data_IF_841845377693
#
_entry.id   IF_841845377693
#
_cell.length_a   1.000
_cell.length_b   1.000
_cell.length_c   1.000
_cell.angle_alpha   90.00
_cell.angle_beta   90.00
_cell.angle_gamma   90.00
#
_symmetry.space_group_name_H-M   'P 1'
#
loop_
_entity.id
_entity.type
_entity.pdbx_description
1 polymer ?
#
# COMPACT_ATOMS: atom_id res chain seq x y z
N UNK A 1 -22.13 -4.03 30.27
CA UNK A 1 -21.05 -5.20 29.61
C UNK A 1 -20.62 -5.56 28.12
N UNK A 2 -19.90 -4.38 27.63
CA UNK A 2 -19.07 -3.76 26.71
C UNK A 2 -19.06 -5.48 25.72
N UNK A 3 -19.55 -5.74 24.33
CA UNK A 3 -19.16 -6.56 23.48
C UNK A 3 -17.63 -6.12 23.07
N UNK A 4 -17.04 -6.97 23.00
CA UNK A 4 -15.47 -7.08 22.75
C UNK A 4 -15.68 -7.59 21.30
N UNK A 5 -15.68 -6.48 19.89
CA UNK A 5 -16.02 -7.33 18.82
C UNK A 5 -14.58 -7.28 18.43
N UNK A 6 -14.09 -8.07 18.36
CA UNK A 6 -12.93 -8.57 18.10
C UNK A 6 -12.65 -9.00 16.20
N UNK A 7 -12.31 -8.31 15.45
CA UNK A 7 -12.30 -8.13 14.11
C UNK A 7 -11.60 -9.31 13.82
N UNK A 8 -11.70 -10.17 13.80
CA UNK A 8 -10.57 -11.10 12.74
C UNK A 8 -10.44 -11.51 11.70
N UNK A 9 -9.28 -11.15 11.38
CA UNK A 9 -8.45 -11.21 9.75
C UNK A 9 -8.71 -12.66 9.57
N UNK A 10 -8.85 -13.08 8.13
CA UNK A 10 -9.84 -13.97 7.29
C UNK A 10 -9.17 -14.41 6.75
N UNK A 11 -8.43 -15.93 7.15
CA UNK A 11 -6.76 -16.63 6.38
C UNK A 11 -7.50 -17.00 5.20
N UNK A 12 -6.54 -17.31 4.43
CA UNK A 12 -6.39 -17.71 3.05
C UNK A 12 -7.21 -16.81 2.33
N UNK A 13 -7.54 -15.81 2.15
CA UNK A 13 -8.71 -15.02 1.50
C UNK A 13 -8.25 -14.83 0.16
N UNK A 14 -6.87 -15.03 -0.34
CA UNK A 14 -6.26 -14.71 -1.77
C UNK A 14 -5.05 -15.96 -2.16
N UNK A 15 -4.66 -15.96 -3.25
CA UNK A 15 -3.77 -16.44 -3.83
C UNK A 15 -2.40 -15.60 -4.51
N UNK A 16 -1.24 -15.27 -3.73
CA UNK A 16 -0.14 -15.16 -5.19
C UNK A 16 0.13 -16.36 -5.53
N UNK A 17 -0.13 -15.81 -6.84
CA UNK A 17 0.42 -16.89 -7.73
C UNK A 17 1.68 -16.48 -8.62
N UNK A 18 2.85 -16.96 -9.43
CA UNK A 18 3.54 -17.01 -10.33
C UNK A 18 3.26 -17.64 -11.63
N UNK A 19 3.88 -16.37 -13.07
CA UNK A 19 3.34 -16.89 -14.38
C UNK A 19 4.78 -16.10 -14.75
N UNK A 20 4.63 -16.82 -16.26
CA UNK A 20 5.76 -16.68 -17.24
C UNK A 20 5.75 -14.93 -17.61
N UNK A 21 6.82 -14.52 -17.84
CA UNK A 21 6.53 -13.01 -18.13
C UNK A 21 6.11 -13.14 -20.09
N UNK A 22 5.48 -12.45 -20.30
CA UNK A 22 4.82 -12.12 -21.65
C UNK A 22 4.86 -10.49 -21.96
N UNK A 23 5.56 -10.12 -22.73
CA UNK A 23 6.00 -8.40 -23.50
C UNK A 23 4.73 -8.23 -23.97
N UNK A 24 3.91 -9.49 -24.73
CA UNK A 24 2.37 -8.73 -25.27
C UNK A 24 1.11 -8.55 -23.99
N UNK A 25 1.12 -7.99 -22.90
CA UNK A 25 0.56 -7.88 -21.84
C UNK A 25 -0.33 -9.05 -21.76
N UNK A 26 0.39 -10.29 -21.65
CA UNK A 26 -0.78 -11.20 -21.39
C UNK A 26 -1.76 -11.53 -22.41
N UNK A 27 -1.62 -11.27 -23.70
CA UNK A 27 -3.12 -10.86 -24.22
C UNK A 27 -3.06 -11.36 -25.41
N UNK A 28 -1.39 -11.72 -25.90
CA UNK A 28 -1.62 -12.50 -27.31
C UNK A 28 -0.25 -13.65 -26.66
N UNK A 29 0.35 -13.94 -28.52
CA UNK A 29 1.53 -14.85 -28.24
C UNK A 29 2.87 -14.11 -27.44
N UNK A 30 3.83 -14.96 -26.70
CA UNK A 30 4.83 -14.53 -26.28
C UNK A 30 5.74 -14.02 -27.96
N UNK A 31 6.49 -13.18 -27.62
CA UNK A 31 8.07 -13.00 -28.41
C UNK A 31 8.96 -14.07 -28.40
N UNK A 32 9.94 -14.17 -28.99
CA UNK A 32 10.81 -15.25 -29.08
C UNK A 32 11.38 -14.80 -28.03
N UNK A 33 12.06 -13.52 -27.29
CA UNK A 33 12.92 -13.38 -26.56
C UNK A 33 12.51 -13.58 -25.30
N UNK A 34 10.92 -13.81 -24.89
CA UNK A 34 10.06 -13.69 -23.82
C UNK A 34 10.11 -15.71 -23.20
N UNK A 35 10.46 -16.00 -24.66
CA UNK A 35 10.68 -17.88 -24.87
C UNK A 35 12.01 -18.40 -24.14
N UNK A 36 12.85 -17.47 -24.74
CA UNK A 36 14.24 -17.75 -24.66
C UNK A 36 14.55 -17.16 -23.23
N UNK A 37 14.18 -16.08 -22.64
CA UNK A 37 14.64 -15.94 -21.04
C UNK A 37 13.44 -15.72 -19.91
N UNK A 38 12.93 -17.03 -20.51
CA UNK A 38 11.80 -17.24 -19.29
C UNK A 38 12.37 -18.31 -18.21
N UNK A 39 11.90 -17.85 -16.90
CA UNK A 39 12.81 -18.51 -15.39
C UNK A 39 11.83 -20.11 -15.76
N UNK A 40 11.22 -20.43 -16.70
CA UNK A 40 10.21 -22.17 -16.60
C UNK A 40 10.61 -22.63 -17.66
N UNK A 41 11.73 -24.05 -17.03
CA UNK A 41 12.40 -24.65 -17.78
C UNK A 41 11.26 -25.11 -19.29
N UNK A 42 9.77 -25.77 -19.06
CA UNK A 42 8.83 -25.90 -19.44
C UNK A 42 8.65 -25.04 -20.93
N UNK A 43 9.02 -23.66 -20.28
CA UNK A 43 8.17 -22.84 -21.81
C UNK A 43 9.86 -22.85 -22.75
N UNK A 44 11.44 -22.36 -21.89
CA UNK A 44 12.05 -22.84 -22.92
C UNK A 44 12.30 -24.34 -23.68
N UNK A 45 11.68 -25.18 -23.20
CA UNK A 45 11.64 -26.62 -23.49
C UNK A 45 10.60 -26.78 -24.98
N UNK A 46 9.91 -26.33 -24.50
CA UNK A 46 8.48 -26.37 -25.73
C UNK A 46 7.86 -25.11 -26.62
N UNK A 47 8.82 -23.85 -26.04
CA UNK A 47 8.78 -22.66 -26.77
C UNK A 47 6.57 -22.15 -26.72
N UNK A 48 6.45 -22.64 -25.46
CA UNK A 48 4.69 -22.41 -25.57
C UNK A 48 4.59 -21.91 -24.29
N UNK A 49 3.78 -20.68 -23.80
CA UNK A 49 3.51 -20.29 -22.50
C UNK A 49 1.59 -20.24 -22.23
N UNK A 50 1.41 -21.47 -21.53
CA UNK A 50 -0.34 -21.50 -21.73
C UNK A 50 -0.89 -20.09 -21.34
N UNK A 51 -0.14 -19.27 -20.10
CA UNK A 51 -0.42 -18.33 -19.73
C UNK A 51 -0.43 -17.08 -20.66
N UNK A 52 -0.69 -17.47 -21.60
CA UNK A 52 -0.05 -15.94 -22.73
C UNK A 52 -1.50 -15.04 -22.84
N UNK A 53 -2.60 -15.91 -22.58
CA UNK A 53 -3.75 -14.90 -22.95
C UNK A 53 -4.72 -14.57 -21.35
N UNK A 54 -4.03 -14.56 -20.54
CA UNK A 54 -4.23 -14.84 -19.03
C UNK A 54 -5.45 -13.20 -19.03
N UNK A 55 -4.88 -12.01 -19.52
CA UNK A 55 -5.68 -10.82 -19.43
C UNK A 55 -5.64 -10.43 -21.25
N UNK A 56 -6.31 -10.87 -21.97
CA UNK A 56 -6.72 -11.45 -23.36
C UNK A 56 -8.31 -10.89 -23.30
N UNK A 57 -8.97 -11.10 -22.06
CA UNK A 57 -10.49 -11.10 -22.01
C UNK A 57 -11.32 -10.01 -22.44
N UNK A 58 -10.80 -8.78 -22.71
CA UNK A 58 -11.35 -7.46 -23.60
C UNK A 58 -11.05 -7.72 -24.74
N UNK A 59 -10.33 -8.77 -25.85
CA UNK A 59 -10.32 -9.04 -26.98
C UNK A 59 -10.78 -10.33 -27.53
N UNK A 60 -10.81 -11.29 -27.00
CA UNK A 60 -11.31 -12.80 -27.32
C UNK A 60 -12.29 -13.06 -26.70
N UNK A 61 -13.05 -13.85 -27.27
CA UNK A 61 -14.34 -14.46 -26.71
C UNK A 61 -14.67 -15.00 -25.39
N UNK A 62 -15.86 -14.98 -24.52
CA UNK A 62 -15.53 -15.71 -23.54
C UNK A 62 -16.51 -17.19 -23.50
N UNK A 63 -16.34 -18.10 -22.76
CA UNK A 63 -16.88 -19.48 -23.35
C UNK A 63 -18.50 -19.15 -22.54
N UNK A 64 -19.00 -20.66 -22.97
CA UNK A 64 -20.71 -20.03 -23.27
C UNK A 64 -21.46 -20.37 -21.86
N UNK A 65 -20.39 -20.51 -20.79
CA UNK A 65 -21.66 -20.18 -19.74
C UNK A 65 -20.52 -18.83 -18.75
N UNK A 66 -19.96 -17.80 -19.96
CA UNK A 66 -19.77 -16.58 -19.75
C UNK A 66 -18.14 -16.18 -18.74
N UNK A 67 -17.58 -16.94 -18.57
CA UNK A 67 -16.40 -17.05 -18.25
C UNK A 67 -15.46 -17.01 -19.28
N UNK A 68 -14.64 -16.15 -18.59
CA UNK A 68 -13.02 -16.43 -19.19
C UNK A 68 -11.81 -17.53 -18.69
N UNK A 69 -11.37 -17.93 -19.42
CA UNK A 69 -10.13 -18.89 -18.69
C UNK A 69 -8.82 -18.69 -19.07
N UNK A 70 -8.11 -18.65 -17.84
CA UNK A 70 -7.07 -18.29 -17.45
C UNK A 70 -6.08 -19.75 -16.69
N UNK A 71 -4.48 -19.53 -17.01
CA UNK A 71 -3.91 -21.08 -16.59
C UNK A 71 -2.56 -19.98 -15.79
N UNK A 72 -2.52 -20.57 -14.83
CA UNK A 72 -0.65 -20.56 -14.05
C UNK A 72 -0.46 -22.25 -13.77
N UNK A 73 1.07 -22.10 -13.91
CA UNK A 73 1.70 -23.72 -13.81
C UNK A 73 1.70 -23.62 -12.53
N UNK A 74 1.25 -22.66 -11.23
CA UNK A 74 1.46 -23.03 -9.86
C UNK A 74 0.18 -23.94 -9.75
N UNK A 75 -0.45 -23.81 -10.50
CA UNK A 75 -2.34 -24.82 -9.77
C UNK A 75 -2.35 -26.27 -10.70
N UNK A 76 -1.01 -26.60 -11.84
CA UNK A 76 -0.92 -27.36 -11.75
C UNK A 76 -1.07 -29.22 -10.74
N UNK A 77 -0.34 -28.55 -9.85
CA UNK A 77 -1.17 -29.06 -8.15
C UNK A 77 -1.71 -28.19 -7.68
N UNK A 78 -3.23 -28.20 -7.78
CA UNK A 78 -4.46 -27.44 -7.54
C UNK A 78 -4.63 -27.20 -5.58
N UNK A 79 -4.54 -25.97 -5.92
CA UNK A 79 -4.60 -25.58 -4.14
C UNK A 79 -5.73 -26.74 -3.57
N UNK A 80 -5.30 -26.90 -1.90
CA UNK A 80 -5.99 -27.50 -1.06
C UNK A 80 -7.49 -27.05 -0.69
N UNK A 81 -8.25 -28.21 -1.19
CA UNK A 81 -9.53 -27.59 -0.92
C UNK A 81 -10.05 -26.86 0.46
N UNK A 82 -9.81 -27.38 1.25
CA UNK A 82 -10.10 -26.73 3.12
C UNK A 82 -9.26 -25.33 3.01
N UNK A 83 -7.37 -25.35 2.91
CA UNK A 83 -7.39 -24.07 2.88
C UNK A 83 -8.03 -23.02 1.56
N UNK A 84 -8.34 -23.63 0.64
CA UNK A 84 -8.87 -22.44 -0.69
C UNK A 84 -10.37 -21.68 -0.51
N UNK A 85 -11.28 -22.59 0.66
CA UNK A 85 -12.64 -22.10 0.54
C UNK A 85 -12.73 -20.88 0.85
N UNK A 86 -12.00 -20.43 1.32
CA UNK A 86 -12.23 -18.65 1.42
C UNK A 86 -11.68 -17.69 0.42
N UNK A 87 -11.26 -18.14 -0.63
CA UNK A 87 -10.24 -17.26 -1.35
C UNK A 87 -11.67 -16.57 -2.49
N UNK A 88 -10.90 -15.31 -2.40
CA UNK A 88 -12.25 -14.66 -3.26
C UNK A 88 -10.91 -14.22 -4.39
N UNK A 89 -9.62 -14.28 -4.34
CA UNK A 89 -8.72 -13.19 -5.64
C UNK A 89 -7.34 -13.95 -5.72
N UNK A 90 -7.34 -14.11 -6.69
CA UNK A 90 -6.10 -15.06 -7.20
C UNK A 90 -5.13 -13.97 -7.77
N UNK A 91 -4.34 -13.24 -7.09
CA UNK A 91 -2.80 -12.48 -7.90
C UNK A 91 -1.24 -12.95 -8.87
N UNK A 92 -1.55 -12.44 -9.86
CA UNK A 92 -0.58 -13.00 -10.63
C UNK A 92 0.82 -12.25 -10.45
N UNK A 93 2.08 -13.02 -10.25
CA UNK A 93 2.95 -11.97 -10.21
C UNK A 93 4.16 -12.42 -11.62
N UNK A 94 4.59 -11.74 -12.30
CA UNK A 94 5.86 -12.07 -13.38
C UNK A 94 7.16 -11.29 -12.67
N UNK A 95 8.22 -11.68 -13.71
CA UNK A 95 9.56 -11.02 -13.73
C UNK A 95 9.63 -10.68 -14.73
N UNK A 96 10.27 -9.27 -14.57
CA UNK A 96 10.05 -8.82 -16.21
C UNK A 96 11.69 -8.45 -16.29
N UNK A 97 11.95 -9.72 -17.26
CA UNK A 97 13.83 -9.52 -17.69
C UNK A 97 14.41 -8.62 -18.10
N UNK A 98 13.36 -7.71 -18.68
CA UNK A 98 13.84 -6.32 -19.37
C UNK A 98 14.76 -5.71 -18.54
N UNK A 99 13.65 -5.73 -17.08
CA UNK A 99 14.15 -4.59 -15.71
C UNK A 99 14.78 -5.16 -15.10
N UNK A 100 16.07 -5.50 -15.15
CA UNK A 100 16.89 -6.72 -14.84
C UNK A 100 15.90 -8.07 -13.50
N UNK A 101 15.08 -8.71 -14.40
CA UNK A 101 14.37 -8.98 -13.62
C UNK A 101 12.96 -9.44 -12.58
N UNK A 102 13.01 -7.58 -12.63
CA UNK A 102 11.63 -7.36 -11.70
C UNK A 102 10.63 -7.84 -11.39
N UNK A 103 10.34 -8.70 -10.29
CA UNK A 103 9.20 -9.01 -10.19
C UNK A 103 8.31 -7.96 -9.97
N UNK A 104 6.95 -8.62 -10.28
CA UNK A 104 6.09 -7.34 -10.63
C UNK A 104 4.32 -8.23 -10.11
N UNK A 105 3.30 -7.94 -9.25
CA UNK A 105 1.86 -7.99 -9.55
C UNK A 105 1.72 -7.31 -10.67
N UNK A 106 1.01 -8.03 -11.70
CA UNK A 106 0.73 -7.87 -12.66
C UNK A 106 -0.91 -7.80 -13.02
N UNK A 107 -1.55 -8.45 -12.13
CA UNK A 107 -3.19 -8.28 -12.23
C UNK A 107 -3.74 -9.63 -11.26
N UNK A 108 -5.06 -9.82 -11.47
CA UNK A 108 -5.68 -10.55 -10.70
C UNK A 108 -6.61 -11.11 -11.12
N UNK A 109 -7.16 -11.96 -10.82
CA UNK A 109 -9.07 -12.91 -11.01
C UNK A 109 -9.32 -12.69 -9.76
N UNK A 110 -10.29 -12.28 -9.89
CA UNK A 110 -11.32 -11.88 -8.70
C UNK A 110 -12.35 -12.86 -8.66
N UNK A 111 -12.79 -13.33 -7.96
CA UNK A 111 -14.15 -14.45 -7.40
C UNK A 111 -13.46 -15.38 -8.50
N UNK A 112 -12.36 -16.19 -8.13
CA UNK A 112 -12.28 -17.42 -9.31
C UNK A 112 -12.79 -18.83 -8.99
N UNK A 113 -13.11 -19.18 -10.15
CA UNK A 113 -12.96 -20.74 -9.94
C UNK A 113 -11.97 -21.00 -10.62
N UNK A 114 -11.29 -22.51 -9.61
CA UNK A 114 -10.23 -23.30 -9.83
C UNK A 114 -10.14 -24.29 -8.98
N UNK A 115 -9.26 -24.95 -9.21
CA UNK A 115 -9.12 -26.83 -8.84
C UNK A 115 -9.08 -27.45 -9.53
N UNK A 116 -9.80 -27.14 -11.28
CA UNK A 116 -9.80 -28.57 -11.96
C UNK A 116 -9.38 -27.82 -13.14
N UNK A 117 -9.06 -28.70 -13.93
CA UNK A 117 -9.07 -27.97 -15.51
C UNK A 117 -10.44 -27.60 -16.60
N UNK A 118 -10.54 -26.84 -17.34
CA UNK A 118 -11.43 -26.17 -17.71
C UNK A 118 -10.89 -26.20 -19.47
N UNK A 119 -11.68 -26.50 -20.12
CA UNK A 119 -11.35 -26.48 -21.67
C UNK A 119 -12.02 -25.34 -22.70
N UNK A 120 -11.76 -25.06 -23.25
CA UNK A 120 -12.57 -24.09 -24.22
C UNK A 120 -13.21 -24.09 -25.09
N UNK A 121 -14.88 -24.03 -25.08
CA UNK A 121 -15.34 -24.61 -25.99
C UNK A 121 -15.21 -23.04 -27.36
N UNK A 122 -15.37 -21.45 -26.74
CA UNK A 122 -15.55 -20.54 -27.82
C UNK A 122 -14.35 -20.53 -29.03
N UNK A 123 -14.57 -19.87 -30.25
CA UNK A 123 -13.99 -20.32 -30.87
C UNK A 123 -12.90 -18.83 -31.58
N UNK A 124 -11.78 -19.44 -31.74
CA UNK A 124 -10.90 -18.14 -31.58
C UNK A 124 -9.91 -18.70 -32.47
N UNK A 125 -8.77 -18.43 -33.47
CA UNK A 125 -7.78 -18.97 -34.07
C UNK A 125 -6.48 -19.25 -32.76
N UNK A 126 -6.58 -18.67 -32.24
CA UNK A 126 -5.45 -18.59 -30.62
C UNK A 126 -5.65 -19.86 -29.57
N UNK A 127 -7.23 -20.43 -29.64
CA UNK A 127 -7.90 -20.91 -28.65
C UNK A 127 -7.56 -22.31 -29.25
N UNK A 128 -7.12 -22.51 -30.63
CA UNK A 128 -6.26 -23.72 -31.24
C UNK A 128 -5.07 -24.30 -30.39
N UNK A 129 -4.34 -23.47 -30.04
CA UNK A 129 -2.59 -22.99 -29.30
C UNK A 129 -2.97 -23.21 -27.76
N UNK A 130 -3.83 -22.59 -27.05
CA UNK A 130 -4.61 -22.11 -25.72
C UNK A 130 -5.43 -22.57 -25.01
N UNK A 131 -5.80 -23.90 -25.95
CA UNK A 131 -7.25 -24.37 -25.97
C UNK A 131 -7.59 -25.19 -24.22
N UNK A 132 -7.44 -24.72 -23.04
CA UNK A 132 -7.25 -25.13 -21.70
C UNK A 132 -6.86 -24.26 -20.96
N UNK A 133 -7.43 -24.35 -19.50
CA UNK A 133 -6.44 -23.97 -18.15
C UNK A 133 -7.09 -24.21 -16.79
N UNK A 134 -6.87 -24.06 -15.91
CA UNK A 134 -6.71 -24.46 -14.57
C UNK A 134 -7.68 -23.16 -13.71
N UNK A 135 -8.30 -22.06 -13.92
CA UNK A 135 -8.72 -21.15 -12.75
C UNK A 135 -9.67 -20.38 -14.25
N UNK A 136 -10.41 -19.81 -13.79
CA UNK A 136 -11.83 -18.82 -14.91
C UNK A 136 -12.68 -17.95 -14.12
N UNK A 137 -12.49 -17.24 -14.47
CA UNK A 137 -13.38 -16.09 -13.49
C UNK A 137 -14.68 -14.89 -14.52
N UNK A 138 -14.92 -13.97 -13.90
CA UNK A 138 -15.95 -13.16 -15.02
C UNK A 138 -15.16 -12.57 -15.39
N UNK A 139 -15.27 -11.71 -16.66
CA UNK A 139 -14.44 -10.91 -17.65
C UNK A 139 -14.19 -9.20 -16.58
N UNK A 140 -15.31 -9.25 -15.98
CA UNK A 140 -15.70 -7.50 -15.21
C UNK A 140 -14.57 -8.05 -14.07
N UNK A 141 -14.36 -9.23 -13.58
CA UNK A 141 -13.81 -9.56 -12.22
C UNK A 141 -11.84 -9.96 -12.90
N UNK A 142 -11.76 -9.98 -14.11
CA UNK A 142 -10.19 -9.79 -14.38
C UNK A 142 -10.03 -8.83 -14.64
N UNK A 143 -8.76 -8.70 -13.76
CA UNK A 143 -7.89 -7.22 -13.65
C UNK A 143 -6.55 -7.12 -14.21
N UNK A 144 -6.09 -6.81 -14.77
CA UNK A 144 -5.04 -6.22 -15.28
C UNK A 144 -4.48 -4.74 -15.61
N UNK A 145 -2.83 -4.72 -14.20
CA UNK A 145 -2.68 -3.68 -13.84
C UNK A 145 -1.44 -2.88 -15.34
N UNK A 146 -1.85 -1.74 -15.94
CA UNK A 146 -1.37 -0.91 -16.69
C UNK A 146 -0.13 -0.61 -15.77
N UNK A 147 -0.14 -0.18 -14.61
CA UNK A 147 1.16 -0.09 -13.59
C UNK A 147 1.08 -1.06 -12.78
N UNK A 148 2.26 -1.77 -13.15
CA UNK A 148 2.22 -3.20 -12.00
C UNK A 148 2.87 -3.27 -10.70
N UNK A 149 2.47 -3.69 -9.54
CA UNK A 149 3.01 -3.83 -7.79
C UNK A 149 4.13 -4.46 -7.96
N UNK A 150 5.49 -3.55 -8.15
CA UNK A 150 6.81 -3.98 -7.73
C UNK A 150 6.65 -4.98 -6.30
N UNK A 151 7.23 -6.01 -6.27
CA UNK A 151 7.41 -6.77 -5.26
C UNK A 151 8.66 -7.52 -4.73
N UNK A 152 9.36 -7.09 -4.13
CA UNK A 152 10.69 -8.64 -3.23
C UNK A 152 10.30 -8.64 -2.24
N UNK A 153 10.96 -9.37 -1.37
CA UNK A 153 10.97 -9.52 0.24
C UNK A 153 10.81 -8.42 0.76
N UNK A 154 11.56 -6.98 0.89
CA UNK A 154 11.82 -6.29 1.97
C UNK A 154 10.07 -5.30 1.35
N UNK A 155 9.83 -5.27 0.57
CA UNK A 155 8.51 -4.38 -0.27
C UNK A 155 7.34 -5.36 0.74
N UNK A 156 7.73 -6.39 0.82
CA UNK A 156 6.51 -7.46 1.39
C UNK A 156 6.27 -7.03 2.31
N UNK A 157 7.45 -7.09 3.01
CA UNK A 157 7.18 -6.79 4.67
C UNK A 157 6.96 -5.59 5.08
N UNK A 158 7.58 -4.27 4.23
CA UNK A 158 7.14 -2.89 4.39
C UNK A 158 5.66 -2.66 4.39
N UNK A 159 4.90 -3.27 3.35
CA UNK A 159 3.86 -2.78 2.95
C UNK A 159 2.70 -3.88 3.22
N UNK A 160 3.48 -5.27 4.37
CA UNK A 160 2.86 -6.19 5.07
C UNK A 160 1.39 -6.67 3.33
N UNK A 161 2.54 -7.07 2.21
CA UNK A 161 1.33 -7.79 1.09
C UNK A 161 1.72 -9.47 1.25
N UNK A 162 2.45 -10.06 2.66
CA UNK A 162 2.30 -11.60 2.52
C UNK A 162 1.84 -11.57 3.96
N UNK A 163 2.01 -12.90 4.44
CA UNK A 163 1.45 -12.82 6.15
C UNK A 163 2.69 -12.99 6.72
N UNK A 164 2.86 -12.41 8.03
CA UNK A 164 3.80 -12.14 8.64
C UNK A 164 4.90 -13.70 8.87
N UNK A 165 5.80 -13.51 8.22
CA UNK A 165 6.99 -14.19 8.36
C UNK A 165 7.32 -15.48 7.22
N UNK A 166 6.68 -14.69 6.33
CA UNK A 166 6.32 -15.52 4.72
C UNK A 166 7.35 -14.71 4.02
N UNK A 167 8.04 -15.65 3.18
CA UNK A 167 8.42 -14.77 1.68
C UNK A 167 7.87 -15.00 0.63
N UNK A 168 8.35 -14.54 -0.17
CA UNK A 168 7.53 -14.76 -2.20
C UNK A 168 8.24 -16.08 -2.12
N UNK A 169 7.15 -17.12 -2.44
CA UNK A 169 7.19 -18.31 -3.03
C UNK A 169 8.08 -18.18 -4.01
N UNK A 170 9.52 -19.17 -4.22
CA UNK A 170 10.22 -19.48 -5.14
C UNK A 170 9.74 -20.38 -5.91
N UNK A 171 8.85 -21.47 -5.69
CA UNK A 171 7.92 -22.88 -6.32
C UNK A 171 6.82 -22.93 -5.50
N UNK A 172 5.46 -23.06 -6.55
CA UNK A 172 4.01 -22.70 -5.78
C UNK A 172 3.47 -21.79 -5.07
N UNK A 173 2.74 -21.32 -4.87
CA UNK A 173 2.13 -20.07 -4.38
C UNK A 173 1.73 -19.71 -2.60
N UNK A 174 1.60 -18.70 -2.43
CA UNK A 174 1.77 -17.88 -0.94
C UNK A 174 -0.38 -17.68 -0.81
N UNK A 175 -0.33 -18.65 -0.26
CA UNK A 175 -1.83 -18.13 0.97
C UNK A 175 -1.63 -16.49 1.58
N UNK A 176 -2.91 -15.89 1.26
CA UNK A 176 -2.82 -14.37 1.62
C UNK A 176 -3.85 -14.40 2.88
N UNK A 177 -3.64 -13.59 3.13
CA UNK A 177 -4.80 -13.19 4.85
C UNK A 177 -6.20 -12.08 4.20
N UNK A 178 -6.88 -11.78 4.00
CA UNK A 178 -8.17 -10.70 3.92
C UNK A 178 -7.01 -9.12 4.68
N UNK A 179 -6.06 -8.79 5.34
CA UNK A 179 -5.19 -7.67 5.27
C UNK A 179 -4.38 -7.91 4.33
N UNK A 180 -3.89 -8.96 3.49
CA UNK A 180 -2.54 -8.91 2.72
C UNK A 180 -3.46 -8.52 1.14
N UNK A 181 -4.87 -9.35 1.06
CA UNK A 181 -5.47 -8.99 -0.21
C UNK A 181 -5.64 -7.24 -0.06
N UNK A 182 -6.24 -7.16 0.68
CA UNK A 182 -6.74 -5.33 0.93
C UNK A 182 -5.10 -4.41 0.58
N UNK A 183 -4.03 -4.85 1.10
CA UNK A 183 -3.04 -3.87 0.95
C UNK A 183 -2.54 -4.38 -0.41
N UNK A 184 -2.23 -4.79 -1.26
CA UNK A 184 -2.07 -5.28 -2.78
C UNK A 184 -3.22 -4.70 -3.41
N UNK A 185 -4.70 -4.64 -3.12
CA UNK A 185 -5.77 -3.96 -3.98
C UNK A 185 -5.44 -2.51 -3.47
N UNK A 186 -5.17 -1.63 -2.36
CA UNK A 186 -4.95 -0.53 -2.09
C UNK A 186 -3.44 0.52 -3.18
N UNK A 187 -2.48 -0.72 -2.92
CA UNK A 187 -1.43 -0.25 -3.94
C UNK A 187 -1.44 -0.22 -5.50
N UNK A 188 -2.28 -1.58 -5.97
CA UNK A 188 -2.85 -1.65 -7.49
C UNK A 188 -3.61 -0.20 -7.64
N UNK A 189 -4.75 0.34 -6.90
CA UNK A 189 -5.76 1.55 -7.24
C UNK A 189 -4.40 2.65 -7.36
N UNK A 190 -3.45 2.53 -6.50
CA UNK A 190 -2.95 3.69 -6.34
C UNK A 190 -2.06 4.12 -7.39
N UNK A 191 -1.14 3.17 -8.01
CA UNK A 191 -0.98 3.35 -9.48
C UNK A 191 -1.92 2.82 -10.70
N UNK A 192 -3.10 2.38 -10.35
CA UNK A 192 -3.68 2.28 -11.89
C UNK A 192 -5.06 3.05 -11.44
N UNK A 193 -4.89 4.53 -11.11
CA UNK A 193 -6.15 5.26 -10.53
C UNK A 193 -7.55 5.80 -11.96
N UNK A 194 -6.73 5.34 -13.11
CA UNK A 194 -7.77 5.32 -14.19
C UNK A 194 -8.46 4.07 -14.38
N UNK A 195 -7.89 3.34 -13.78
CA UNK A 195 -8.50 1.74 -14.19
C UNK A 195 -10.00 1.58 -13.69
N UNK A 196 -10.95 1.96 -14.19
CA UNK A 196 -12.29 1.65 -14.31
C UNK A 196 -13.19 1.09 -13.91
N UNK A 197 -12.27 -0.67 -14.15
CA UNK A 197 -12.68 -2.09 -13.80
C UNK A 197 -12.09 -2.10 -12.30
N UNK A 198 -10.72 -1.80 -12.42
CA UNK A 198 -10.22 -1.92 -10.44
C UNK A 198 -10.97 -1.59 -9.75
N UNK A 199 -11.95 0.06 -9.94
CA UNK A 199 -12.33 0.66 -9.33
C UNK A 199 -13.70 -0.19 -9.20
N UNK A 200 -14.63 -0.34 -10.02
CA UNK A 200 -15.66 -1.34 -10.07
C UNK A 200 -15.55 -2.40 -9.35
N UNK A 201 -14.67 -3.14 -9.43
CA UNK A 201 -14.29 -4.63 -8.79
C UNK A 201 -14.42 -4.20 -6.57
N UNK A 202 -13.38 -3.21 -6.83
CA UNK A 202 -13.47 -2.59 -5.47
C UNK A 202 -14.38 -2.58 -4.76
N UNK A 203 -15.48 -1.63 -5.76
CA UNK A 203 -17.07 -1.15 -4.90
C UNK A 203 -17.77 -2.48 -4.84
N UNK A 204 -17.83 -3.32 -5.69
CA UNK A 204 -18.34 -4.86 -5.16
C UNK A 204 -17.95 -5.80 -4.47
N UNK A 205 -16.54 -5.74 -4.12
CA UNK A 205 -16.18 -6.93 -3.57
C UNK A 205 -16.11 -6.60 -1.86
N UNK A 206 -17.26 -6.92 -1.25
CA UNK A 206 -17.21 -6.15 -0.18
C UNK A 206 -16.69 -6.87 1.11
N UNK A 207 -15.97 -6.42 1.84
CA UNK A 207 -15.68 -5.99 3.12
C UNK A 207 -16.06 -4.92 3.70
N UNK A 208 -17.65 -4.02 2.58
CA UNK A 208 -17.80 -3.00 2.69
C UNK A 208 -18.58 -2.29 3.78
N UNK A 209 -18.53 -2.95 4.97
CA UNK A 209 -19.81 -2.69 5.93
C UNK A 209 -18.99 -1.59 7.03
N UNK A 210 -17.11 -2.41 6.77
CA UNK A 210 -16.04 -1.20 7.73
C UNK A 210 -15.31 0.28 6.59
N UNK A 211 -15.93 -0.57 5.35
CA UNK A 211 -15.08 0.94 4.36
C UNK A 211 -15.85 2.16 4.31
N UNK A 212 -17.54 1.71 4.33
CA UNK A 212 -18.51 2.79 4.08
C UNK A 212 -18.04 4.62 5.57
N UNK A 213 -17.67 3.93 6.57
CA UNK A 213 -17.10 5.11 7.90
C UNK A 213 -15.32 5.29 7.13
N UNK A 214 -14.98 4.19 6.78
CA UNK A 214 -13.00 4.77 6.50
C UNK A 214 -12.80 4.91 5.43
N UNK A 215 -13.90 4.91 4.42
CA UNK A 215 -13.55 5.14 3.12
C UNK A 215 -13.92 7.32 2.33
N UNK A 216 -14.98 7.56 3.43
CA UNK A 216 -15.19 8.88 3.44
C UNK A 216 -13.89 9.73 4.34
N UNK A 217 -13.01 8.71 5.10
CA UNK A 217 -12.12 10.06 5.68
C UNK A 217 -10.69 9.37 4.94
N UNK A 218 -10.87 8.17 4.44
CA UNK A 218 -9.24 7.94 3.40
C UNK A 218 -9.29 8.46 2.49
N UNK A 219 -10.35 8.99 1.65
CA UNK A 219 -10.49 9.69 0.01
C UNK A 219 -10.36 10.81 0.22
N UNK A 220 -10.52 11.26 1.46
CA UNK A 220 -10.03 13.02 1.93
C UNK A 220 -8.65 12.58 2.09
N UNK A 221 -8.44 11.81 2.87
CA UNK A 221 -7.19 11.43 3.30
C UNK A 221 -5.84 11.48 1.91
N UNK A 222 -6.34 10.72 0.70
CA UNK A 222 -5.71 10.46 -0.32
C UNK A 222 -5.63 11.40 -1.43
N UNK A 223 -7.16 12.02 -1.36
CA UNK A 223 -6.96 13.48 -2.24
C UNK A 223 -6.14 14.61 -1.67
N UNK A 224 -5.84 14.26 -0.07
CA UNK A 224 -4.95 15.56 0.27
C UNK A 224 -2.87 14.98 0.25
N UNK A 225 -3.00 13.68 0.49
CA UNK A 225 -1.66 13.01 -0.29
C UNK A 225 -0.80 12.83 -1.54
N UNK A 226 -2.06 12.40 -2.69
CA UNK A 226 -1.96 11.63 -3.59
C UNK A 226 -1.46 13.88 -4.72
N UNK A 227 -1.29 14.23 -4.27
CA UNK A 227 -1.12 15.57 -4.82
C UNK A 227 0.24 16.20 -4.08
N UNK A 228 0.49 15.58 -3.13
CA UNK A 228 1.76 16.53 -2.68
C UNK A 228 2.55 15.19 -2.06
N UNK A 229 3.83 14.94 -2.79
CA UNK A 229 5.14 14.04 -2.38
C UNK A 229 5.30 15.35 -1.39
N UNK A 230 5.14 14.78 -0.15
CA UNK A 230 5.46 16.58 1.00
C UNK A 230 6.56 16.24 1.03
N UNK A 231 7.67 16.61 0.41
CA UNK A 231 9.11 16.34 0.23
C UNK A 231 9.25 17.92 0.37
N UNK A 232 8.61 19.54 0.31
CA UNK A 232 8.76 20.51 0.26
C UNK A 232 7.68 21.06 1.20
N UNK A 233 7.73 22.48 1.39
CA UNK A 233 7.73 23.35 2.37
C UNK A 233 5.81 23.74 1.85
N UNK A 234 6.09 24.20 0.92
CA UNK A 234 5.01 24.29 -0.28
C UNK A 234 3.83 23.12 -0.96
N UNK A 235 4.48 22.01 -0.68
CA UNK A 235 3.64 20.87 -0.42
C UNK A 235 2.80 20.56 0.88
N UNK A 236 3.37 20.76 1.87
CA UNK A 236 2.74 21.04 3.22
C UNK A 236 1.97 22.34 3.55
N UNK A 237 1.94 23.51 2.43
CA UNK A 237 0.81 24.08 3.28
C UNK A 237 -0.50 24.32 2.05
N UNK A 238 -0.41 23.32 0.69
CA UNK A 238 -1.22 22.81 0.25
C UNK A 238 -1.94 22.08 0.93
N UNK A 239 -1.62 20.70 1.39
CA UNK A 239 -2.22 19.92 2.44
C UNK A 239 -3.28 21.10 3.52
N UNK A 240 -2.71 21.67 3.96
CA UNK A 240 -3.50 22.22 4.53
C UNK A 240 -4.67 23.39 4.37
N UNK A 241 -4.67 24.04 3.26
CA UNK A 241 -5.72 24.19 2.56
C UNK A 241 -6.46 23.61 2.06
N UNK A 242 -6.33 21.95 2.14
CA UNK A 242 -7.41 21.06 1.74
C UNK A 242 -7.90 20.32 3.13
N UNK A 243 -7.03 20.67 4.43
CA UNK A 243 -7.99 20.20 5.61
C UNK A 243 -8.65 20.98 6.11
N UNK A 244 -8.98 22.59 5.65
CA UNK A 244 -9.97 23.43 6.43
C UNK A 244 -11.49 22.72 6.09
N UNK A 245 -11.88 22.60 6.85
CA UNK A 245 -13.33 22.03 6.88
C UNK A 245 -13.74 20.50 7.23
N UNK A 246 -12.51 19.91 7.21
CA UNK A 246 -12.76 17.98 7.70
C UNK A 246 -12.69 18.01 9.28
N UNK A 247 -13.19 16.69 9.39
CA UNK A 247 -14.01 16.01 10.88
C UNK A 247 -12.34 15.90 11.38
N UNK A 248 -12.71 16.19 12.96
CA UNK A 248 -11.60 16.22 14.03
C UNK A 248 -10.86 14.63 13.80
N UNK A 249 -11.62 13.49 13.50
CA UNK A 249 -10.99 12.05 13.55
C UNK A 249 -9.95 12.20 12.17
N UNK A 250 -9.76 12.70 10.89
CA UNK A 250 -9.87 13.01 10.42
C UNK A 250 -8.31 13.54 9.74
N UNK A 251 -8.69 14.47 10.75
CA UNK A 251 -7.09 15.40 11.44
C UNK A 251 -6.02 14.58 12.10
N UNK A 252 -7.04 13.53 13.21
CA UNK A 252 -5.84 12.83 13.92
C UNK A 252 -4.87 11.69 13.05
N UNK A 253 -5.92 11.37 11.99
CA UNK A 253 -5.14 9.92 11.35
C UNK A 253 -4.55 10.85 10.45
N UNK A 254 -4.17 11.86 10.17
CA UNK A 254 -3.25 12.76 9.35
C UNK A 254 -1.82 13.22 10.48
N UNK A 255 -2.44 13.64 11.50
CA UNK A 255 -1.25 13.72 12.59
C UNK A 255 -0.55 12.47 12.81
N UNK A 256 -0.83 11.57 13.01
CA UNK A 256 0.05 10.45 13.16
C UNK A 256 0.67 9.82 12.14
N UNK A 257 0.08 9.95 10.50
CA UNK A 257 0.93 9.26 9.55
C UNK A 257 1.93 10.21 9.35
N UNK A 258 1.69 11.90 9.78
CA UNK A 258 2.93 13.00 9.84
C UNK A 258 4.08 12.45 10.24
N UNK A 259 3.52 12.15 11.48
CA UNK A 259 4.29 11.82 13.14
C UNK A 259 5.07 10.18 12.85
N UNK A 260 4.73 9.80 12.04
CA UNK A 260 5.17 8.28 11.61
C UNK A 260 6.41 8.39 10.18
N UNK A 261 5.94 8.98 9.23
CA UNK A 261 6.05 9.50 8.04
C UNK A 261 7.44 9.93 7.61
N UNK A 262 7.79 10.15 6.52
CA UNK A 262 8.76 10.84 5.86
C UNK A 262 9.23 11.96 5.80
N UNK A 263 8.46 13.01 6.54
CA UNK A 263 8.24 14.78 6.90
C UNK A 263 8.71 14.40 8.17
N UNK A 264 8.60 13.22 8.91
CA UNK A 264 8.93 13.59 10.96
C UNK A 264 10.48 13.05 10.28
N UNK A 265 10.64 12.18 9.56
CA UNK A 265 12.25 11.96 9.36
C UNK A 265 12.80 13.45 8.85
N UNK A 266 12.71 13.73 7.77
CA UNK A 266 12.71 15.18 6.93
C UNK A 266 13.16 16.33 8.44
N UNK A 267 12.50 16.18 9.28
CA UNK A 267 12.11 17.81 10.64
C UNK A 267 13.03 17.06 11.29
N UNK A 268 13.37 16.05 11.96
CA UNK A 268 14.71 15.66 12.34
C UNK A 268 15.51 15.90 11.76
N UNK A 269 16.42 15.63 10.97
CA UNK A 269 17.50 16.05 10.35
C UNK A 269 17.94 17.27 10.28
N UNK A 270 16.40 18.27 9.41
CA UNK A 270 16.66 19.75 9.42
C UNK A 270 17.07 20.28 11.14
N UNK A 271 16.81 19.78 12.20
CA UNK A 271 16.69 20.19 13.66
C UNK A 271 17.81 19.58 14.05
N UNK A 272 19.01 18.72 12.98
CA UNK A 272 19.99 18.11 13.55
C UNK A 272 19.70 17.02 15.05
N UNK A 273 18.55 16.37 14.99
CA UNK A 273 17.98 15.60 16.11
C UNK A 273 18.66 15.88 17.70
N UNK A 274 18.17 17.75 17.75
CA UNK A 274 17.63 18.38 18.78
C UNK A 274 16.37 18.41 19.26
N UNK A 275 16.31 18.39 20.51
CA UNK A 275 15.53 18.97 21.37
C UNK A 275 14.94 20.50 21.44
N UNK A 276 14.12 20.80 20.69
CA UNK A 276 13.45 22.98 20.69
C UNK A 276 13.77 23.18 22.46
N UNK A 277 12.99 22.36 23.13
CA UNK A 277 12.92 22.74 24.78
C UNK A 277 14.60 22.87 25.25
N UNK A 278 15.08 21.42 25.07
CA UNK A 278 16.48 21.99 25.50
C UNK A 278 17.20 22.57 25.14
N UNK A 279 16.81 23.50 24.03
CA UNK A 279 18.09 24.23 23.50
C UNK A 279 17.54 25.59 24.01
N UNK A 280 16.12 25.95 23.86
CA UNK A 280 15.66 27.21 23.87
C UNK A 280 15.90 27.20 26.27
N UNK A 281 15.91 26.51 26.74
CA UNK A 281 16.43 26.19 28.26
C UNK A 281 18.07 26.62 28.42
N UNK A 282 19.12 26.27 26.93
CA UNK A 282 20.52 26.27 27.08
C UNK A 282 20.79 25.18 27.34
N UNK A 283 20.24 23.67 27.44
CA UNK A 283 21.15 22.57 27.70
C UNK A 283 20.69 21.64 26.75
N UNK A 284 21.82 20.55 26.68
CA UNK A 284 21.90 19.47 25.56
C UNK A 284 20.27 18.54 25.30
N UNK A 285 20.97 18.04 24.53
CA UNK A 285 18.98 17.46 23.97
C UNK A 285 19.73 15.79 24.76
N UNK A 286 18.30 15.82 25.85
CA UNK A 286 18.05 14.83 27.05
C UNK A 286 17.68 13.44 26.17
N UNK A 287 18.49 12.69 25.26
CA UNK A 287 18.57 11.81 24.49
C UNK A 287 19.59 10.68 24.45
N UNK A 288 19.69 9.61 23.80
CA UNK A 288 20.23 8.17 24.06
C UNK A 288 20.27 7.99 22.11
N UNK A 289 21.56 7.42 21.76
CA UNK A 289 22.21 6.98 20.37
C UNK A 289 21.45 5.92 19.74
N UNK A 290 20.61 5.55 18.71
CA UNK A 290 20.10 4.18 18.93
C UNK A 290 21.22 3.29 18.12
N UNK A 291 20.96 1.99 17.39
CA UNK A 291 21.87 1.00 16.91
C UNK A 291 22.14 1.76 15.42
N UNK A 292 21.48 2.69 15.18
CA UNK A 292 21.73 3.18 13.31
C UNK A 292 22.84 4.61 14.06
N UNK A 293 23.32 4.82 14.88
CA UNK A 293 24.29 6.00 15.47
C UNK A 293 23.28 6.88 15.28
N UNK A 294 22.11 7.09 15.15
CA UNK A 294 21.50 8.84 15.56
C UNK A 294 21.10 8.49 16.59
N UNK A 295 20.43 9.89 17.20
CA UNK A 295 19.72 10.51 18.35
C UNK A 295 19.01 10.34 18.05
N UNK A 296 18.19 9.19 19.17
CA UNK A 296 16.49 9.25 19.17
C UNK A 296 16.03 10.92 19.58
N UNK A 297 15.32 10.72 18.76
CA UNK A 297 14.17 12.51 19.01
C UNK A 297 12.39 11.58 18.62
N UNK A 298 11.68 12.64 18.97
CA UNK A 298 10.26 12.63 18.52
C UNK A 298 9.88 13.70 17.85
N UNK A 299 8.59 13.79 17.02
CA UNK A 299 8.31 14.74 16.64
C UNK A 299 7.02 15.33 17.23
N UNK A 300 6.60 16.28 17.56
CA UNK A 300 5.48 16.81 18.48
C UNK A 300 4.88 17.98 17.73
N UNK A 301 3.74 17.76 17.66
CA UNK A 301 2.58 18.87 17.12
C UNK A 301 2.32 19.88 18.48
N UNK A 302 2.68 20.53 18.55
CA UNK A 302 2.91 22.13 19.40
C UNK A 302 1.26 22.72 19.71
N UNK A 303 0.47 22.92 18.46
CA UNK A 303 -1.47 23.00 18.85
C UNK A 303 -1.56 21.79 18.58
N UNK A 304 -3.11 20.54 19.54
CA UNK A 304 -3.63 20.07 19.17
C UNK A 304 -4.43 19.96 17.62
N UNK A 305 -4.64 18.89 17.09
CA UNK A 305 -5.19 19.10 15.38
C UNK A 305 -6.64 19.21 15.72
N UNK A 306 -7.25 18.61 16.97
CA UNK A 306 -8.77 19.07 16.98
C UNK A 306 -8.79 20.41 17.39
N UNK A 307 -7.95 21.71 17.17
CA UNK A 307 -8.62 22.54 17.73
C UNK A 307 -8.80 23.81 16.10
N UNK A 308 -8.86 22.94 15.25
CA UNK A 308 -9.37 23.78 14.00
C UNK A 308 -8.79 24.84 13.33
N UNK A 309 -7.64 25.11 13.83
CA UNK A 309 -7.41 26.51 13.32
C UNK A 309 -6.27 26.16 12.33
N UNK A 310 -5.79 27.20 11.04
CA UNK A 310 -5.58 27.45 10.17
C UNK A 310 -3.86 27.24 10.45
N UNK A 311 -2.73 26.30 10.26
CA UNK A 311 -1.44 26.13 10.63
C UNK A 311 -1.20 25.02 11.27
N UNK A 312 -2.19 23.99 12.00
CA UNK A 312 -1.97 23.13 12.82
C UNK A 312 -1.57 21.75 12.40
N UNK A 313 -0.99 21.82 11.44
CA UNK A 313 -0.84 20.51 10.09
C UNK A 313 0.68 20.71 9.58
N UNK A 314 1.06 21.85 9.33
CA UNK A 314 2.09 22.62 8.93
C UNK A 314 3.59 22.28 9.72
N UNK A 315 4.61 21.98 8.71
CA UNK A 315 6.08 22.35 9.67
C UNK A 315 5.66 23.36 11.12
N UNK A 316 5.79 24.03 10.44
CA UNK A 316 5.49 25.45 11.68
C UNK A 316 4.48 25.11 12.93
N UNK A 317 3.45 24.09 12.84
CA UNK A 317 3.34 23.95 14.13
C UNK A 317 4.42 22.33 14.56
N UNK A 318 4.72 21.50 13.92
CA UNK A 318 5.88 20.76 14.50
C UNK A 318 7.20 21.03 15.25
N UNK A 319 7.92 20.19 16.18
CA UNK A 319 8.49 20.50 16.93
C UNK A 319 9.34 19.12 16.98
N UNK A 320 10.82 19.32 17.21
CA UNK A 320 11.61 17.95 17.35
C UNK A 320 11.85 17.78 19.08
N UNK A 321 11.48 17.23 19.67
CA UNK A 321 11.86 16.75 21.30
C UNK A 321 12.19 15.37 21.48
N UNK A 322 12.83 16.08 22.79
CA UNK A 322 13.23 14.33 23.38
C UNK A 322 12.18 13.51 23.99
N UNK A 323 12.59 12.13 24.34
CA UNK A 323 11.13 11.38 25.02
C UNK A 323 10.93 11.97 26.51
N UNK A 324 11.67 12.98 27.22
CA UNK A 324 11.44 13.49 28.30
C UNK A 324 10.58 14.84 28.21
N UNK A 325 10.44 15.31 27.38
CA UNK A 325 9.93 16.73 26.48
C UNK A 325 9.13 16.62 25.93
N UNK A 326 9.05 15.27 25.62
CA UNK A 326 8.13 14.58 24.58
C UNK A 326 6.64 14.38 26.02
N UNK A 327 6.79 13.62 26.34
CA UNK A 327 5.75 13.10 27.77
C UNK A 327 5.51 14.39 28.63
N UNK A 328 6.51 15.33 29.07
CA UNK A 328 6.06 16.54 29.37
C UNK A 328 4.78 17.64 28.85
N UNK A 329 5.26 17.96 27.28
CA UNK A 329 4.19 18.75 27.05
C UNK A 329 2.90 18.16 26.71
N UNK A 330 2.72 16.37 26.75
CA UNK A 330 1.47 15.75 26.92
C UNK A 330 0.79 15.81 28.32
N UNK A 331 1.77 15.51 29.65
CA UNK A 331 1.24 15.53 30.80
C UNK A 331 1.53 16.51 31.59
N UNK A 332 2.69 17.24 31.18
CA UNK A 332 3.34 17.92 32.07
C UNK A 332 2.45 19.65 32.71
N UNK A 333 3.19 20.11 33.55
CA UNK A 333 2.60 21.71 33.82
C UNK A 333 3.14 22.66 32.73
N UNK A 334 2.59 22.40 31.60
CA UNK A 334 2.97 22.77 30.27
C UNK A 334 1.48 24.33 29.46
N UNK A 335 1.98 25.37 29.51
CA UNK A 335 0.90 25.55 28.65
C UNK A 335 1.51 26.81 27.91
N UNK A 336 0.42 26.71 26.41
CA UNK A 336 0.86 27.01 25.37
C UNK A 336 0.46 28.80 25.43
N UNK A 337 1.48 29.77 25.08
CA UNK A 337 0.56 31.37 25.37
C UNK A 337 0.38 31.48 24.04
N UNK A 338 1.50 31.43 22.98
CA UNK A 338 1.31 32.11 21.32
C UNK A 338 2.15 30.92 20.45
N UNK A 339 1.75 31.00 19.47
CA UNK A 339 1.81 30.27 18.44
C UNK A 339 1.97 31.44 17.47
N UNK A 340 3.18 32.24 17.27
CA UNK A 340 3.22 32.82 15.74
C UNK A 340 4.21 32.74 14.81
N UNK A 341 4.03 33.72 13.65
CA UNK A 341 5.08 32.77 12.81
C UNK A 341 6.01 32.42 12.95
N UNK A 342 6.77 33.03 13.62
CA UNK A 342 8.68 32.56 13.27
C UNK A 342 8.55 31.96 15.15
N UNK A 343 7.86 31.97 16.03
CA UNK A 343 8.14 31.84 17.08
C UNK A 343 6.98 30.65 18.22
N UNK A 344 7.00 29.70 18.88
CA UNK A 344 6.68 29.11 19.92
C UNK A 344 6.43 29.78 21.06
N UNK A 345 5.76 30.10 22.19
CA UNK A 345 6.02 30.76 23.11
C UNK A 345 4.89 29.60 24.81
N UNK A 346 6.03 29.41 25.34
CA UNK A 346 5.22 28.48 26.34
C UNK A 346 6.02 28.60 27.45
N UNK A 347 4.51 28.54 28.27
CA UNK A 347 5.17 28.41 29.85
C UNK A 347 5.38 27.32 30.35
N UNK A 348 6.44 26.40 30.74
CA UNK A 348 6.63 25.02 30.77
C UNK A 348 7.47 25.33 32.62
N UNK A 349 6.61 24.66 33.42
CA UNK A 349 6.71 24.50 34.50
C UNK A 349 7.19 25.90 35.31
N UNK A 350 6.14 26.75 34.71
CA UNK A 350 6.54 28.13 35.35
C UNK A 350 7.12 28.67 35.03
N UNK A 351 8.52 28.68 33.64
CA UNK A 351 9.23 29.62 33.08
C UNK A 351 8.46 29.76 31.93
N UNK A 352 9.20 31.23 31.36
CA UNK A 352 8.42 31.47 29.60
C UNK A 352 9.86 31.19 29.03
N UNK A 353 9.43 30.52 27.95
CA UNK A 353 10.23 29.76 27.32
C UNK A 353 9.67 30.18 25.49
N UNK A 354 11.09 30.33 24.80
CA UNK A 354 10.64 31.05 23.76
C UNK A 354 11.05 29.92 22.50
N UNK A 355 10.76 29.37 21.72
CA UNK A 355 11.39 28.32 20.39
C UNK A 355 10.63 28.94 19.09
N UNK A 356 12.22 28.83 18.71
CA UNK A 356 12.22 29.19 17.14
C UNK A 356 11.25 27.78 16.44
N UNK A 357 10.49 28.26 15.49
CA UNK A 357 10.24 27.55 14.16
C UNK A 357 11.13 27.09 13.28
N UNK A 358 10.83 25.49 12.98
CA UNK A 358 11.55 25.06 12.37
C UNK A 358 11.73 25.01 10.78
N UNK A 359 12.57 25.72 9.64
CA UNK A 359 13.08 26.01 8.66
C UNK A 359 12.59 27.64 8.02
N UNK A 360 12.47 28.15 9.38
CA UNK A 360 12.09 29.81 9.00
C UNK A 360 13.19 30.62 9.07
N UNK A 361 14.26 30.98 8.16
CA UNK A 361 15.22 32.22 8.24
C UNK A 361 14.74 33.34 7.56
#
# INVERSE_FOLDING_TARGET
MEVKQTESTILNYGILSSISWNSNDWADHPSEEDLKTSKYDYVKDHGHMHESLNFGHDKFPVEDDGYYIGYTPMFNRPPDVNNSQNVQIVFFTSSDYKNANRKTIIGFYGFPIFGQWFTRNSKHELYNKYDSGNIKAFPEDIIYFQNPVVINNDIAQIHNLLPKGKKISQQGFNYLNSDNVFNIIKLALSLNQSNTKLRYFVDKFPLLEMLTKEEFDLQDFISIIADTTADTIRDIEKLEKKMKGQQPEIKQRISNFIERGAISKKIKKINNYRCSVCEALGTLTNSFIKENDEIYIETHHVEPVSKVKMGVLSMTNLMTVCANHHRQLHYGKVELIENSEKHFVFIIDGKKIIIDKLGIT
#
